data_IF_737733740063
#
_entry.id   IF_737733740063
#
_cell.length_a   1.000
_cell.length_b   1.000
_cell.length_c   1.000
_cell.angle_alpha   90.00
_cell.angle_beta   90.00
_cell.angle_gamma   90.00
#
_symmetry.space_group_name_H-M   'P 1'
#
loop_
_entity.id
_entity.type
_entity.pdbx_description
1 polymer ?
#
# COMPACT_ATOMS: atom_id res chain seq x y z
N UNK A 1 17.72 16.35 30.55
CA UNK A 1 16.06 16.81 30.27
C UNK A 1 15.35 16.60 29.16
N UNK A 2 14.49 15.76 28.68
CA UNK A 2 13.72 15.98 27.32
C UNK A 2 12.35 16.18 28.01
N UNK A 3 11.48 17.34 26.94
CA UNK A 3 10.15 17.40 27.52
C UNK A 3 9.63 16.58 26.11
N UNK A 4 8.60 15.48 26.53
CA UNK A 4 7.94 14.82 25.32
C UNK A 4 6.42 15.15 25.67
N UNK A 5 5.87 15.15 24.52
CA UNK A 5 4.27 15.12 24.61
C UNK A 5 3.36 14.60 23.10
N UNK A 6 2.54 13.94 23.41
CA UNK A 6 1.68 14.17 21.99
C UNK A 6 1.26 14.86 21.59
N UNK A 7 1.51 15.35 20.58
CA UNK A 7 1.46 16.69 19.95
C UNK A 7 2.33 18.23 20.53
N UNK A 8 3.38 18.00 20.95
CA UNK A 8 4.25 19.09 21.57
C UNK A 8 4.05 19.74 21.59
N UNK A 9 3.50 20.97 20.19
CA UNK A 9 3.75 22.17 20.25
C UNK A 9 2.39 22.72 21.61
N UNK A 10 1.19 21.94 21.77
CA UNK A 10 0.26 22.45 22.44
C UNK A 10 0.75 22.89 24.14
N UNK A 11 1.04 21.39 24.16
CA UNK A 11 2.07 21.43 25.60
C UNK A 11 2.80 22.38 26.04
N UNK A 12 4.00 22.15 25.29
CA UNK A 12 5.07 22.82 24.92
C UNK A 12 4.56 24.82 25.15
N UNK A 13 3.45 25.10 24.46
CA UNK A 13 3.14 26.25 24.79
C UNK A 13 2.47 26.85 25.68
N UNK A 14 1.62 25.82 26.70
CA UNK A 14 1.02 25.98 27.74
C UNK A 14 2.02 26.23 28.77
N UNK A 15 3.22 25.25 28.62
CA UNK A 15 4.20 25.29 30.18
C UNK A 15 5.21 26.43 29.62
N UNK A 16 5.23 26.93 28.56
CA UNK A 16 6.15 28.29 28.14
C UNK A 16 5.32 29.37 28.96
N UNK A 17 4.45 29.42 28.81
CA UNK A 17 3.95 30.39 28.62
C UNK A 17 3.45 30.47 30.30
N UNK A 18 3.34 29.37 31.36
CA UNK A 18 3.28 29.36 32.91
C UNK A 18 4.75 29.88 33.20
N UNK A 19 5.93 29.18 32.92
CA UNK A 19 7.15 29.16 33.09
C UNK A 19 7.41 30.90 32.54
N UNK A 20 6.91 31.64 31.93
CA UNK A 20 7.26 32.50 31.34
C UNK A 20 6.74 34.05 33.07
N UNK A 21 5.77 33.92 32.91
CA UNK A 21 4.90 34.46 33.84
C UNK A 21 5.47 34.30 35.28
N UNK A 22 6.02 33.37 35.35
CA UNK A 22 7.26 32.70 36.79
C UNK A 22 8.63 33.61 36.72
N UNK A 23 9.00 33.92 35.37
CA UNK A 23 10.34 34.45 34.74
C UNK A 23 10.91 33.64 34.44
N UNK A 24 10.95 32.49 34.29
CA UNK A 24 11.40 31.14 33.68
C UNK A 24 11.42 30.76 32.50
N UNK A 25 11.97 30.45 31.19
CA UNK A 25 11.91 30.03 30.38
C UNK A 25 12.22 28.82 29.30
N UNK A 26 11.57 28.37 28.88
CA UNK A 26 11.46 26.68 28.24
C UNK A 26 12.65 26.03 27.72
N UNK A 27 14.20 25.90 27.91
CA UNK A 27 14.92 25.90 27.32
C UNK A 27 15.09 24.63 26.94
N UNK A 28 14.52 23.26 27.35
CA UNK A 28 14.15 21.71 27.34
C UNK A 28 13.82 21.33 26.03
N UNK A 29 14.73 20.63 25.45
CA UNK A 29 14.52 20.22 24.08
C UNK A 29 12.82 19.22 23.72
N UNK A 30 12.46 19.44 23.08
CA UNK A 30 11.22 18.78 22.70
C UNK A 30 11.11 17.67 21.58
N UNK A 31 10.00 16.24 22.21
CA UNK A 31 10.06 15.81 21.30
C UNK A 31 8.33 15.24 20.86
N UNK A 32 8.16 15.03 19.34
CA UNK A 32 6.53 14.57 19.32
C UNK A 32 6.74 13.85 19.21
N UNK A 33 5.66 13.01 19.56
CA UNK A 33 5.22 11.39 19.94
C UNK A 33 4.30 10.89 18.30
N UNK A 34 3.49 11.76 17.81
CA UNK A 34 2.73 12.20 16.91
C UNK A 34 3.62 11.94 15.37
N UNK A 35 5.09 12.96 15.58
CA UNK A 35 5.65 13.06 14.14
C UNK A 35 6.60 11.69 14.68
N UNK A 36 6.79 11.36 15.40
CA UNK A 36 7.56 9.88 15.53
C UNK A 36 6.66 8.61 14.63
N UNK A 37 5.41 8.27 15.39
CA UNK A 37 4.39 7.47 15.20
C UNK A 37 3.93 7.62 13.67
N UNK A 38 3.69 8.77 13.40
CA UNK A 38 3.90 9.32 11.55
C UNK A 38 4.77 8.58 10.98
N UNK A 39 6.22 8.71 11.14
CA UNK A 39 7.41 8.04 10.59
C UNK A 39 7.47 6.43 10.52
N UNK A 40 7.23 5.96 11.79
CA UNK A 40 7.67 4.50 12.26
C UNK A 40 6.64 3.74 12.25
N UNK A 41 5.09 4.26 11.78
CA UNK A 41 4.12 2.97 11.44
C UNK A 41 3.22 3.81 10.92
N UNK A 42 4.02 3.64 9.41
CA UNK A 42 3.43 4.78 8.33
C UNK A 42 2.12 3.90 7.92
N UNK A 43 1.53 2.47 8.09
CA UNK A 43 0.39 2.07 7.79
C UNK A 43 -0.86 2.27 8.76
N UNK A 44 -0.20 2.97 9.98
CA UNK A 44 -1.43 3.50 10.68
C UNK A 44 -2.79 4.21 10.01
N UNK A 45 -3.64 4.43 10.44
CA UNK A 45 -4.76 4.77 9.46
C UNK A 45 -5.06 6.50 10.37
N UNK A 46 -4.55 5.99 11.78
CA UNK A 46 -4.81 7.40 12.89
C UNK A 46 -3.54 7.30 13.79
N UNK A 47 -3.32 8.88 14.02
CA UNK A 47 -1.94 8.71 14.99
C UNK A 47 -2.82 9.59 16.39
N UNK A 48 -4.51 9.36 16.79
CA UNK A 48 -4.57 9.57 18.11
C UNK A 48 -3.99 9.31 19.23
N UNK A 49 -4.22 9.76 20.33
CA UNK A 49 -2.88 8.93 21.15
C UNK A 49 -3.79 7.39 21.79
N UNK A 50 -5.70 7.52 21.78
CA UNK A 50 -6.47 6.66 21.90
C UNK A 50 -6.24 6.12 21.44
N UNK A 51 -6.23 6.06 19.70
CA UNK A 51 -5.98 5.09 18.58
C UNK A 51 -4.79 3.90 18.87
N UNK A 52 -3.86 4.63 19.31
CA UNK A 52 -2.43 4.01 19.13
C UNK A 52 -2.66 3.26 20.19
N UNK A 53 -2.89 4.14 21.53
CA UNK A 53 -2.62 2.96 22.58
C UNK A 53 -3.52 1.94 22.43
N UNK A 54 -5.05 1.42 21.66
CA UNK A 54 -5.72 0.67 21.27
C UNK A 54 -4.79 -0.80 20.57
N UNK A 55 -3.98 -0.17 19.73
CA UNK A 55 -3.68 -0.90 18.49
C UNK A 55 -2.43 -1.45 18.94
N UNK A 56 -1.55 -0.78 19.66
CA UNK A 56 -0.44 -0.76 20.40
C UNK A 56 -0.48 -1.74 21.92
N UNK A 57 -2.05 -1.62 22.38
CA UNK A 57 -1.89 -2.32 23.80
C UNK A 57 -1.30 -1.60 24.51
N UNK A 58 -1.54 -0.56 25.18
CA UNK A 58 -0.59 0.74 25.59
C UNK A 58 -1.85 0.56 27.32
N UNK A 59 -1.29 0.37 28.38
CA UNK A 59 -2.37 0.73 29.38
C UNK A 59 -2.83 2.12 29.39
N UNK A 60 -3.95 2.24 29.00
CA UNK A 60 -4.87 3.71 29.10
C UNK A 60 -6.20 3.31 29.65
N UNK A 61 -6.22 3.28 30.79
CA UNK A 61 -7.43 2.76 31.80
C UNK A 61 -8.76 3.59 31.70
N UNK A 62 -8.21 5.32 31.85
CA UNK A 62 -9.49 6.38 31.58
C UNK A 62 -8.83 7.22 30.76
N UNK A 63 -9.12 7.11 29.52
CA UNK A 63 -8.86 8.27 28.44
C UNK A 63 -9.29 10.04 28.72
N UNK A 64 -8.78 10.62 28.65
CA UNK A 64 -8.75 12.44 28.98
C UNK A 64 -8.73 12.61 30.42
N UNK A 65 -7.82 11.86 31.09
CA UNK A 65 -7.29 12.50 32.59
C UNK A 65 -5.76 13.17 32.28
N UNK A 66 -4.96 14.30 32.17
CA UNK A 66 -4.31 14.44 31.72
C UNK A 66 -2.46 13.32 32.71
N UNK A 67 -3.56 13.04 33.69
CA UNK A 67 -2.06 12.16 34.17
C UNK A 67 -2.04 10.45 33.22
N UNK A 68 -2.93 9.77 32.80
CA UNK A 68 -3.29 8.88 32.29
C UNK A 68 -2.77 9.20 30.82
N UNK A 69 -3.29 10.30 29.73
CA UNK A 69 -2.65 10.58 28.59
C UNK A 69 -1.31 10.94 28.97
N UNK A 70 -0.62 11.33 30.05
CA UNK A 70 1.01 11.49 30.09
C UNK A 70 1.68 10.25 30.34
N UNK A 71 1.05 9.42 30.49
CA UNK A 71 1.27 7.80 31.00
C UNK A 71 1.21 7.38 29.97
N UNK A 72 0.44 6.86 28.76
CA UNK A 72 0.13 6.83 27.51
C UNK A 72 1.11 6.84 26.82
N UNK A 73 1.37 8.09 26.79
CA UNK A 73 2.97 8.89 26.31
C UNK A 73 4.02 8.68 26.33
N UNK A 74 4.20 8.25 27.22
CA UNK A 74 5.35 7.64 27.81
C UNK A 74 5.86 6.21 27.71
N UNK A 75 4.65 5.37 27.75
CA UNK A 75 4.29 4.10 27.19
C UNK A 75 5.03 3.97 25.52
N UNK A 76 3.98 5.15 24.72
CA UNK A 76 4.09 5.10 23.45
C UNK A 76 5.38 5.48 22.86
N UNK A 77 6.37 6.36 23.50
CA UNK A 77 7.73 6.84 23.71
C UNK A 77 8.69 5.33 23.51
N UNK A 78 8.23 4.37 24.87
CA UNK A 78 8.98 3.26 24.65
C UNK A 78 9.02 2.38 23.45
N UNK A 79 7.55 2.13 23.31
CA UNK A 79 7.26 1.31 21.83
C UNK A 79 8.01 1.77 20.54
N UNK A 80 7.93 3.10 20.35
CA UNK A 80 8.40 3.88 19.48
C UNK A 80 9.97 3.73 19.44
N UNK A 81 10.50 4.22 20.55
CA UNK A 81 12.23 3.18 20.89
C UNK A 81 12.95 1.92 20.67
N UNK A 82 11.63 1.32 20.87
CA UNK A 82 11.77 -0.23 20.73
C UNK A 82 11.46 -0.84 18.97
N UNK A 83 10.90 -0.12 18.52
CA UNK A 83 10.40 -0.05 16.75
C UNK A 83 11.84 0.26 16.26
N UNK A 84 12.38 1.67 16.36
CA UNK A 84 13.17 2.47 15.93
C UNK A 84 14.70 1.76 15.67
N UNK A 85 14.97 0.55 17.49
CA UNK A 85 15.78 0.13 17.35
C UNK A 85 15.59 -1.54 16.63
N UNK A 86 14.57 -1.65 16.36
CA UNK A 86 14.65 -3.21 15.40
C UNK A 86 14.88 -2.74 14.36
N UNK A 87 15.26 -1.31 13.79
CA UNK A 87 15.26 -1.16 11.90
C UNK A 87 16.76 -1.61 11.69
N UNK A 88 17.00 -2.09 10.48
CA UNK A 88 18.13 -2.07 10.17
C UNK A 88 18.90 -0.72 10.17
N UNK A 89 20.06 -0.67 10.67
CA UNK A 89 21.05 0.30 10.82
C UNK A 89 21.18 1.38 9.50
N UNK A 90 21.25 0.45 8.88
CA UNK A 90 21.25 1.17 7.51
C UNK A 90 20.38 2.24 6.88
N UNK A 91 18.90 1.95 7.59
CA UNK A 91 17.73 2.47 7.26
C UNK A 91 17.78 3.65 8.38
N UNK A 92 18.02 3.75 9.92
CA UNK A 92 18.44 4.90 10.47
C UNK A 92 19.34 5.93 10.04
N UNK A 93 20.34 4.93 9.51
CA UNK A 93 21.44 6.25 8.81
C UNK A 93 20.79 7.14 8.02
N UNK A 94 20.04 6.04 6.91
CA UNK A 94 18.81 7.03 5.81
C UNK A 94 18.13 8.03 6.52
N UNK A 95 17.32 7.50 7.78
CA UNK A 95 16.39 8.75 8.31
C UNK A 95 17.09 9.92 8.31
N UNK A 96 18.63 9.54 9.51
CA UNK A 96 18.84 10.89 9.85
C UNK A 96 19.46 11.95 9.08
N UNK A 97 19.91 11.19 7.37
CA UNK A 97 19.93 12.19 6.62
C UNK A 97 18.43 13.17 6.58
N UNK A 98 17.46 12.67 7.10
CA UNK A 98 16.46 13.92 6.71
C UNK A 98 15.58 14.31 8.03
N UNK A 99 16.46 13.57 9.38
CA UNK A 99 15.67 13.63 10.13
C UNK A 99 15.68 15.40 11.22
N UNK A 100 16.77 15.92 10.77
CA UNK A 100 16.51 17.47 10.94
C UNK A 100 15.10 17.98 10.37
N UNK A 101 13.99 17.89 9.41
CA UNK A 101 13.29 18.60 9.04
C UNK A 101 11.98 17.83 10.21
N UNK A 102 12.11 16.97 11.38
CA UNK A 102 11.10 16.68 11.91
C UNK A 102 10.85 17.69 12.92
N UNK A 103 9.73 18.26 13.92
CA UNK A 103 9.34 19.25 14.99
C UNK A 103 10.29 19.25 15.97
N UNK A 104 10.92 20.13 16.36
CA UNK A 104 11.47 20.55 17.44
C UNK A 104 12.63 19.43 17.37
N UNK A 105 13.18 19.26 18.69
CA UNK A 105 14.20 18.07 18.70
C UNK A 105 13.83 16.76 18.52
N UNK A 106 12.46 16.45 17.50
CA UNK A 106 11.97 15.48 17.67
C UNK A 106 13.60 14.04 17.43
N UNK A 107 14.44 14.27 16.46
CA UNK A 107 15.65 13.67 15.76
C UNK A 107 16.43 13.20 17.00
N UNK A 108 16.09 13.66 17.91
CA UNK A 108 16.95 13.18 18.90
C UNK A 108 17.00 11.39 19.41
N UNK A 109 15.39 11.07 19.44
CA UNK A 109 15.01 9.67 19.74
C UNK A 109 16.04 8.60 18.32
N UNK A 110 15.80 9.10 17.12
CA UNK A 110 16.71 8.47 16.26
C UNK A 110 18.30 8.46 16.41
N UNK A 111 18.78 9.30 16.69
CA UNK A 111 20.37 9.34 16.81
C UNK A 111 20.87 8.87 18.30
N UNK A 112 19.70 8.68 18.77
CA UNK A 112 20.00 7.65 20.14
C UNK A 112 19.70 6.29 19.99
N UNK A 113 18.88 5.85 19.34
CA UNK A 113 18.94 4.16 19.44
C UNK A 113 19.54 3.97 17.88
N UNK A 114 20.50 4.82 17.28
CA UNK A 114 21.78 3.88 16.70
C UNK A 114 22.89 3.85 16.82
N UNK A 115 23.43 4.19 18.53
CA UNK A 115 24.68 4.05 19.35
C UNK A 115 24.32 2.52 20.13
N UNK A 116 23.47 2.08 19.96
CA UNK A 116 23.39 0.27 20.58
C UNK A 116 23.20 -0.68 19.29
N UNK A 117 23.33 -0.27 18.52
CA UNK A 117 23.01 -1.02 16.93
C UNK A 117 24.30 -1.86 16.43
N UNK A 118 23.67 -3.70 16.04
CA UNK A 118 24.64 -4.29 15.52
C UNK A 118 25.19 -3.78 14.17
N UNK A 119 26.11 -3.96 13.65
CA UNK A 119 26.66 -3.32 12.28
C UNK A 119 26.04 -5.00 11.11
N UNK A 120 25.70 -5.61 11.66
CA UNK A 120 25.47 -6.99 10.92
C UNK A 120 23.85 -6.79 10.42
N UNK A 121 23.17 -6.83 8.72
CA UNK A 121 21.61 -6.79 8.49
C UNK A 121 21.54 -8.35 8.68
N UNK A 122 20.34 -8.39 9.52
CA UNK A 122 19.24 -9.82 9.35
C UNK A 122 18.94 -10.21 8.30
N UNK A 123 19.08 -11.60 7.95
CA UNK A 123 18.63 -12.65 7.25
C UNK A 123 17.16 -11.83 6.32
N UNK A 124 16.40 -11.21 7.23
CA UNK A 124 15.25 -10.95 7.13
C UNK A 124 14.85 -9.53 5.63
N UNK A 125 16.50 -9.57 5.77
CA UNK A 125 16.49 -7.61 5.23
C UNK A 125 17.50 -8.10 3.26
N UNK A 126 17.51 -7.32 2.83
CA UNK A 126 18.41 -7.57 1.80
C UNK A 126 18.76 -5.38 1.61
N UNK A 127 19.76 -5.21 1.44
CA UNK A 127 20.26 -3.97 1.20
C UNK A 127 20.61 -3.88 -0.12
N UNK A 128 20.38 -3.07 -0.57
CA UNK A 128 20.75 -2.30 -2.10
C UNK A 128 21.57 -1.84 -2.27
N UNK A 129 22.87 -2.27 -2.74
CA UNK A 129 23.82 -1.84 -2.45
C UNK A 129 24.75 -0.17 -2.33
N UNK A 130 24.11 0.17 -3.74
CA UNK A 130 24.43 1.75 -4.25
C UNK A 130 23.62 2.23 -4.22
N UNK A 131 22.23 2.14 -3.29
CA UNK A 131 21.49 2.80 -2.90
C UNK A 131 20.97 3.32 -1.52
N UNK A 132 21.61 1.90 -0.64
CA UNK A 132 21.91 2.03 1.07
C UNK A 132 20.00 1.64 1.22
N UNK A 133 19.27 1.48 0.46
CA UNK A 133 18.09 1.30 0.36
C UNK A 133 17.39 -0.33 0.92
N UNK A 134 17.39 -0.35 2.36
CA UNK A 134 17.07 -2.02 3.05
C UNK A 134 15.62 -2.00 2.51
N UNK A 135 15.26 -3.41 1.37
CA UNK A 135 13.75 -4.02 1.39
C UNK A 135 13.80 -4.93 2.69
N UNK A 136 12.72 -5.78 2.81
CA UNK A 136 12.23 -6.64 3.35
C UNK A 136 12.42 -7.95 1.94
N UNK A 137 12.77 -9.23 3.06
CA UNK A 137 13.35 -10.27 1.82
C UNK A 137 11.54 -10.54 1.95
N UNK A 138 11.20 -10.75 0.30
CA UNK A 138 9.74 -12.10 0.13
C UNK A 138 9.84 -13.12 1.04
N UNK A 139 8.80 -13.69 1.92
CA UNK A 139 8.88 -14.82 2.72
C UNK A 139 8.10 -15.76 1.80
N UNK A 140 8.92 -17.04 2.34
CA UNK A 140 8.80 -18.25 1.54
C UNK A 140 7.30 -18.99 1.74
N UNK A 141 6.16 -18.94 0.93
CA UNK A 141 5.17 -19.85 1.09
C UNK A 141 5.18 -21.00 1.69
N UNK A 142 4.23 -21.48 2.69
CA UNK A 142 3.71 -22.39 3.42
C UNK A 142 3.25 -23.92 2.39
N UNK A 143 3.72 -24.65 2.54
CA UNK A 143 3.04 -26.14 1.92
C UNK A 143 1.94 -25.81 2.13
N UNK A 144 0.25 -25.49 1.23
CA UNK A 144 -1.31 -26.00 1.89
C UNK A 144 -1.37 -26.98 2.37
N UNK A 145 -2.79 -26.58 3.41
CA UNK A 145 -3.38 -28.15 4.02
C UNK A 145 -4.64 -28.20 3.46
N UNK A 146 -4.72 -29.94 3.19
CA UNK A 146 -5.86 -30.38 2.18
C UNK A 146 -7.61 -29.61 2.77
N UNK A 147 -8.10 -28.25 2.19
CA UNK A 147 -9.40 -28.53 2.26
C UNK A 147 -10.57 -29.62 2.73
N UNK A 148 -11.45 -29.71 3.43
CA UNK A 148 -12.74 -30.50 3.37
C UNK A 148 -13.13 -30.52 2.66
N UNK A 149 -14.14 -31.98 1.72
CA UNK A 149 -15.15 -31.58 0.70
C UNK A 149 -16.50 -31.05 1.61
N UNK A 150 -16.63 -31.04 2.85
CA UNK A 150 -17.15 -30.63 3.65
C UNK A 150 -17.26 -29.01 3.85
N UNK A 151 -18.54 -28.09 3.34
CA UNK A 151 -18.04 -26.85 3.20
C UNK A 151 -18.15 -26.46 5.09
N UNK A 152 -19.35 -27.23 5.92
CA UNK A 152 -19.57 -26.84 7.71
C UNK A 152 -18.26 -26.86 8.04
N UNK A 153 -17.39 -28.36 7.83
CA UNK A 153 -16.05 -28.74 8.23
C UNK A 153 -15.02 -27.66 8.46
N UNK A 154 -14.85 -26.94 7.00
CA UNK A 154 -13.78 -25.80 6.48
C UNK A 154 -14.39 -24.45 7.20
N UNK A 155 -15.60 -24.28 7.63
CA UNK A 155 -16.01 -22.92 8.32
C UNK A 155 -15.97 -23.19 9.37
N UNK A 156 -16.23 -24.23 10.53
CA UNK A 156 -15.79 -24.37 11.49
C UNK A 156 -14.03 -24.36 11.95
N UNK A 157 -13.44 -24.90 11.04
CA UNK A 157 -11.90 -24.43 11.26
C UNK A 157 -11.98 -23.55 11.54
N UNK A 158 -12.47 -22.30 10.42
CA UNK A 158 -12.12 -20.45 10.57
C UNK A 158 -12.58 -20.19 11.51
N UNK A 159 -13.43 -21.21 12.64
CA UNK A 159 -14.13 -20.63 13.88
C UNK A 159 -15.46 -19.55 13.45
N UNK A 160 -16.11 -20.35 12.15
CA UNK A 160 -16.73 -18.84 11.83
C UNK A 160 -18.25 -19.79 12.01
N UNK A 161 -19.83 -19.61 11.76
CA UNK A 161 -20.79 -19.86 12.67
C UNK A 161 -21.05 -20.42 11.03
N UNK A 162 -21.59 -21.76 10.68
CA UNK A 162 -21.86 -21.83 9.26
C UNK A 162 -23.33 -21.56 9.39
N UNK A 163 -24.34 -20.52 8.26
CA UNK A 163 -25.38 -20.17 7.41
C UNK A 163 -25.99 -20.92 6.97
N UNK A 164 -27.03 -21.34 6.91
CA UNK A 164 -28.21 -22.29 5.76
C UNK A 164 -27.78 -21.42 4.64
N UNK A 165 -28.05 -20.09 4.36
CA UNK A 165 -28.26 -19.96 3.29
C UNK A 165 -26.68 -19.48 2.67
N UNK A 166 -25.83 -19.10 3.37
CA UNK A 166 -23.94 -19.60 2.81
C UNK A 166 -23.85 -21.13 2.03
N UNK A 167 -24.47 -21.80 2.56
CA UNK A 167 -24.03 -23.63 2.82
C UNK A 167 -25.06 -23.86 1.20
N UNK A 168 -25.89 -23.50 1.20
CA UNK A 168 -26.97 -23.42 -0.01
C UNK A 168 -26.29 -22.89 -1.45
N UNK A 169 -25.52 -21.58 -1.35
CA UNK A 169 -25.03 -20.88 -2.13
C UNK A 169 -23.64 -21.98 -3.00
N UNK A 170 -23.10 -22.39 -1.56
CA UNK A 170 -21.60 -23.33 -1.58
C UNK A 170 -21.80 -24.56 -2.28
N UNK A 171 -22.98 -25.07 -2.09
CA UNK A 171 -23.33 -26.15 -3.12
C UNK A 171 -23.88 -26.03 -4.05
N UNK A 172 -24.48 -24.45 -4.73
CA UNK A 172 -25.01 -24.47 -5.71
C UNK A 172 -23.13 -24.26 -7.03
N UNK A 173 -22.75 -23.36 -6.24
CA UNK A 173 -21.01 -23.32 -6.90
C UNK A 173 -20.42 -24.31 -6.84
N UNK A 174 -20.54 -25.70 -6.03
CA UNK A 174 -20.40 -26.83 -6.53
C UNK A 174 -20.47 -27.25 -7.67
N UNK A 175 -21.89 -27.63 -7.78
CA UNK A 175 -22.46 -28.04 -8.79
C UNK A 175 -22.10 -27.43 -9.70
N UNK A 176 -21.91 -26.32 -9.72
CA UNK A 176 -21.14 -25.76 -11.67
C UNK A 176 -19.88 -26.00 -11.72
N UNK A 177 -19.37 -26.83 -10.92
CA UNK A 177 -17.52 -26.96 -10.91
C UNK A 177 -17.47 -28.15 -12.60
N UNK A 178 -18.55 -29.02 -12.10
CA UNK A 178 -18.78 -29.51 -13.35
C UNK A 178 -19.23 -29.23 -14.70
N UNK A 179 -19.58 -28.12 -14.54
CA UNK A 179 -19.84 -27.65 -16.52
C UNK A 179 -18.75 -26.63 -16.78
N UNK A 180 -18.18 -26.81 -17.65
CA UNK A 180 -17.45 -26.18 -18.81
C UNK A 180 -17.90 -24.89 -19.38
N UNK A 181 -19.11 -24.60 -18.78
CA UNK A 181 -19.58 -23.23 -19.55
C UNK A 181 -19.90 -21.96 -18.09
N UNK A 182 -20.08 -20.84 -18.74
CA UNK A 182 -20.27 -19.79 -17.97
C UNK A 182 -21.39 -20.10 -16.79
N UNK A 183 -21.20 -19.82 -15.47
CA UNK A 183 -22.40 -20.02 -14.86
C UNK A 183 -22.74 -18.93 -13.90
N UNK A 184 -23.78 -18.28 -14.20
CA UNK A 184 -24.30 -17.30 -13.37
C UNK A 184 -25.01 -17.54 -11.90
N UNK A 185 -24.92 -17.32 -10.97
CA UNK A 185 -25.16 -17.88 -9.42
C UNK A 185 -25.89 -16.45 -8.42
N UNK A 186 -26.86 -15.96 -8.70
CA UNK A 186 -27.70 -14.85 -7.89
C UNK A 186 -27.73 -15.18 -6.23
N UNK A 187 -26.95 -14.18 -5.41
CA UNK A 187 -27.08 -14.34 -3.58
C UNK A 187 -27.17 -13.00 -3.46
N UNK A 188 -27.72 -13.39 -2.28
CA UNK A 188 -28.47 -12.26 -1.29
C UNK A 188 -27.03 -11.18 -1.26
N UNK A 189 -26.97 -10.07 -0.72
CA UNK A 189 -25.89 -9.25 -0.17
C UNK A 189 -25.52 -9.86 1.19
N UNK A 190 -24.30 -10.12 1.96
CA UNK A 190 -24.58 -10.61 3.57
C UNK A 190 -24.61 -11.84 3.99
N UNK A 191 -24.55 -12.76 2.47
CA UNK A 191 -24.51 -14.25 3.06
C UNK A 191 -23.12 -14.74 3.44
N UNK A 192 -22.18 -13.94 3.24
CA UNK A 192 -20.89 -14.41 2.87
C UNK A 192 -20.09 -15.50 1.71
N UNK A 193 -20.59 -14.66 0.38
CA UNK A 193 -20.22 -15.18 -0.93
C UNK A 193 -18.99 -15.47 -0.60
N UNK A 194 -17.96 -14.63 -0.27
CA UNK A 194 -16.77 -15.10 -0.45
C UNK A 194 -16.36 -16.34 -0.10
N UNK A 195 -16.66 -16.76 1.11
CA UNK A 195 -15.71 -18.04 1.37
C UNK A 195 -17.17 -18.92 0.97
N UNK A 196 -18.30 -18.93 0.55
CA UNK A 196 -19.06 -19.27 -0.39
C UNK A 196 -18.96 -19.59 -1.91
N UNK A 197 -17.70 -19.15 -2.25
CA UNK A 197 -17.52 -19.84 -3.45
C UNK A 197 -15.77 -19.75 -3.37
N UNK A 198 -15.31 -19.58 -2.52
CA UNK A 198 -13.59 -19.96 -2.45
C UNK A 198 -14.03 -20.97 -1.89
N UNK A 199 -14.26 -21.31 -0.58
CA UNK A 199 -13.90 -23.11 0.22
C UNK A 199 -14.22 -24.17 -0.98
N UNK A 200 -15.22 -24.17 -1.29
CA UNK A 200 -15.96 -25.28 -2.90
C UNK A 200 -14.85 -25.25 -3.66
N UNK A 201 -14.10 -24.21 -4.28
CA UNK A 201 -13.20 -24.08 -5.25
C UNK A 201 -12.09 -24.59 -5.00
N UNK A 202 -11.24 -24.21 -3.73
CA UNK A 202 -10.36 -24.80 -3.01
C UNK A 202 -10.21 -26.00 -2.49
N UNK A 203 -11.19 -26.93 -2.34
CA UNK A 203 -11.67 -27.68 -2.14
C UNK A 203 -11.22 -29.04 -3.17
N UNK A 204 -11.58 -28.83 -4.44
CA UNK A 204 -11.48 -29.86 -5.55
C UNK A 204 -10.36 -29.44 -6.44
N UNK A 205 -10.10 -30.85 -6.19
CA UNK A 205 -8.49 -31.50 -6.75
C UNK A 205 -8.11 -30.86 -8.12
N UNK A 206 -9.55 -30.70 -8.70
CA UNK A 206 -8.59 -29.84 -10.11
C UNK A 206 -8.69 -28.90 -10.65
N UNK A 207 -9.16 -28.02 -9.55
CA UNK A 207 -9.39 -26.49 -9.44
C UNK A 207 -7.76 -26.17 -9.10
N UNK A 208 -6.77 -25.71 -10.10
CA UNK A 208 -5.82 -25.78 -9.66
C UNK A 208 -5.26 -24.13 -9.13
N UNK A 209 -5.66 -23.24 -9.85
CA UNK A 209 -5.56 -21.90 -9.86
C UNK A 209 -7.18 -21.41 -9.80
N UNK A 210 -6.90 -19.90 -9.24
CA UNK A 210 -8.35 -19.22 -8.86
C UNK A 210 -7.92 -17.71 -9.10
N UNK A 211 -8.95 -17.14 -9.75
CA UNK A 211 -8.76 -15.31 -10.34
C UNK A 211 -9.73 -14.82 -10.10
N UNK A 212 -10.44 -14.23 -9.19
CA UNK A 212 -11.03 -13.08 -8.16
C UNK A 212 -11.15 -11.90 -8.76
N UNK A 213 -12.26 -11.51 -9.16
CA UNK A 213 -12.07 -10.13 -10.09
C UNK A 213 -13.59 -9.64 -9.00
N UNK A 214 -13.30 -8.51 -8.50
CA UNK A 214 -14.09 -8.07 -7.34
C UNK A 214 -14.18 -6.39 -8.08
N UNK A 215 -15.49 -5.46 -7.79
CA UNK A 215 -15.57 -4.08 -8.50
C UNK A 215 -14.52 -3.54 -8.70
N UNK A 216 -14.05 -3.65 -7.22
CA UNK A 216 -13.20 -2.24 -6.59
C UNK A 216 -12.16 -2.72 -5.42
N UNK A 217 -10.70 -1.55 -5.77
CA UNK A 217 -9.78 -2.17 -4.79
C UNK A 217 -10.02 -2.21 -3.28
N UNK A 218 -11.21 -1.38 -3.26
CA UNK A 218 -11.79 -1.28 -1.41
C UNK A 218 -12.00 -2.40 -1.40
N UNK A 219 -13.01 -3.18 -2.06
CA UNK A 219 -13.08 -4.98 -1.97
C UNK A 219 -12.27 -5.94 -1.79
N UNK A 220 -11.28 -5.35 -3.03
CA UNK A 220 -10.01 -6.17 -3.27
C UNK A 220 -9.12 -5.87 -2.06
N UNK A 221 -8.82 -4.96 -1.01
CA UNK A 221 -8.05 -4.97 -0.56
C UNK A 221 -8.67 -5.60 0.81
N UNK A 222 -10.35 -5.28 1.24
CA UNK A 222 -11.10 -6.17 1.85
C UNK A 222 -10.99 -7.73 1.95
N UNK A 223 -11.32 -8.39 0.85
CA UNK A 223 -11.10 -9.78 0.67
C UNK A 223 -9.16 -10.01 1.42
N UNK A 224 -8.45 -9.38 0.96
CA UNK A 224 -7.11 -9.70 1.18
C UNK A 224 -6.91 -9.94 2.66
N UNK A 225 -7.38 -8.81 3.19
CA UNK A 225 -7.03 -8.63 5.17
C UNK A 225 -7.96 -8.94 5.72
N UNK A 226 -9.12 -9.85 5.32
CA UNK A 226 -10.56 -10.56 6.01
C UNK A 226 -9.90 -12.09 5.83
N UNK A 227 -10.94 -12.35 4.51
CA UNK A 227 -10.91 -13.93 3.86
C UNK A 227 -9.81 -14.62 3.62
N UNK A 228 -9.18 -13.71 2.94
CA UNK A 228 -7.64 -14.38 2.40
C UNK A 228 -6.78 -14.68 3.78
N UNK A 229 -6.32 -13.79 4.54
CA UNK A 229 -5.89 -13.60 5.41
C UNK A 229 -5.90 -15.03 6.22
N UNK A 230 -7.37 -15.24 6.62
CA UNK A 230 -8.08 -16.14 7.77
C UNK A 230 -7.70 -17.68 6.84
N UNK A 231 -7.91 -17.43 5.63
CA UNK A 231 -7.40 -19.05 4.77
C UNK A 231 -6.43 -19.22 4.82
N UNK A 232 -5.19 -18.17 4.41
CA UNK A 232 -3.86 -18.31 4.78
C UNK A 232 -3.54 -18.72 6.18
N UNK A 233 -4.18 -18.38 7.23
CA UNK A 233 -3.76 -18.85 8.45
C UNK A 233 -3.94 -20.25 8.32
N UNK A 234 -5.07 -20.84 8.39
CA UNK A 234 -5.85 -21.94 8.76
C UNK A 234 -4.88 -22.82 7.85
N UNK A 235 -5.06 -22.95 6.65
CA UNK A 235 -5.26 -23.62 5.39
C UNK A 235 -3.79 -23.08 4.67
N UNK A 236 -2.65 -22.33 4.96
CA UNK A 236 -1.89 -22.03 4.40
C UNK A 236 -2.06 -21.93 2.62
N UNK A 237 -3.16 -21.03 2.23
CA UNK A 237 -3.77 -21.12 1.41
C UNK A 237 -2.52 -19.66 0.51
N UNK A 238 -1.65 -19.60 -0.33
CA UNK A 238 -1.26 -18.41 -0.83
C UNK A 238 -2.28 -17.66 -1.79
N UNK A 239 -2.45 -16.60 -1.40
CA UNK A 239 -3.68 -15.62 -1.81
C UNK A 239 -2.42 -14.70 -2.53
N UNK A 240 -2.58 -13.59 -3.49
CA UNK A 240 -2.12 -12.49 -4.18
C UNK A 240 -3.28 -11.83 -4.75
N UNK A 241 -2.86 -10.13 -4.41
CA UNK A 241 -3.38 -8.85 -4.73
C UNK A 241 -2.53 -8.57 -6.29
N UNK A 242 -3.01 -8.81 -7.36
CA UNK A 242 -2.63 -7.95 -8.21
C UNK A 242 -3.69 -6.80 -8.53
N UNK A 243 -2.67 -5.63 -8.72
CA UNK A 243 -3.30 -4.48 -9.19
C UNK A 243 -2.10 -3.63 -10.41
N UNK A 244 -2.81 -2.98 -10.77
CA UNK A 244 -2.03 -1.80 -11.91
C UNK A 244 -1.06 -1.21 -11.69
N UNK A 245 0.26 -0.83 -12.32
CA UNK A 245 1.53 -0.56 -11.70
C UNK A 245 1.10 0.79 -11.36
N UNK A 246 0.76 1.27 -11.42
CA UNK A 246 0.41 2.51 -10.52
C UNK A 246 0.03 3.09 -8.96
N UNK A 247 -0.05 1.38 -8.49
CA UNK A 247 -0.54 1.28 -7.12
C UNK A 247 0.78 0.62 -6.72
N UNK A 248 1.95 0.47 -7.00
CA UNK A 248 3.48 0.22 -6.63
C UNK A 248 4.41 1.52 -6.58
N UNK A 249 4.96 1.35 -5.42
CA UNK A 249 6.11 2.16 -5.35
C UNK A 249 7.34 2.02 -6.58
N UNK A 250 7.88 2.59 -7.67
CA UNK A 250 9.13 2.77 -8.22
C UNK A 250 10.15 2.95 -7.55
N UNK A 251 11.10 2.31 -7.49
CA UNK A 251 12.28 2.25 -6.64
C UNK A 251 12.95 3.28 -7.26
N UNK A 252 13.42 2.99 -8.73
CA UNK A 252 14.14 4.18 -8.90
C UNK A 252 13.63 5.45 -8.80
N UNK A 253 12.33 5.88 -9.19
CA UNK A 253 11.79 7.14 -8.76
C UNK A 253 12.14 7.63 -7.42
N UNK A 254 11.66 6.70 -6.55
CA UNK A 254 11.60 7.05 -5.02
C UNK A 254 13.14 7.54 -4.62
N UNK A 255 14.03 6.38 -5.41
CA UNK A 255 16.10 6.65 -5.18
C UNK A 255 16.29 8.40 -5.44
N UNK A 256 15.77 8.93 -7.07
CA UNK A 256 15.73 9.84 -7.63
C UNK A 256 15.18 11.15 -6.36
N UNK A 257 14.25 11.00 -5.64
CA UNK A 257 13.53 11.94 -4.51
C UNK A 257 14.75 11.67 -3.00
N UNK A 258 15.22 10.91 -2.64
CA UNK A 258 16.36 10.91 -1.64
C UNK A 258 17.55 11.30 -2.13
N UNK A 259 18.14 11.50 -3.41
CA UNK A 259 19.12 12.26 -3.87
C UNK A 259 19.04 13.95 -3.84
N UNK A 260 18.12 14.35 -3.45
CA UNK A 260 17.76 16.00 -3.40
C UNK A 260 17.29 16.08 -2.36
N UNK A 261 17.36 17.11 -1.88
CA UNK A 261 17.01 18.45 -0.60
C UNK A 261 15.59 18.59 -0.96
N UNK A 262 14.68 18.01 -0.16
CA UNK A 262 13.16 19.26 -0.31
C UNK A 262 13.20 20.43 0.55
N UNK A 263 13.05 21.34 0.44
CA UNK A 263 12.79 22.26 1.08
C UNK A 263 11.03 21.99 1.98
N UNK A 264 10.09 21.24 1.43
CA UNK A 264 8.72 20.60 2.18
C UNK A 264 9.25 20.07 3.10
N UNK A 265 8.79 20.07 4.43
CA UNK A 265 8.86 19.31 5.59
C UNK A 265 8.27 18.04 5.48
N UNK A 266 7.47 17.88 5.01
CA UNK A 266 5.99 17.28 4.54
C UNK A 266 6.58 16.09 3.70
N UNK A 267 7.03 16.14 2.17
CA UNK A 267 8.21 15.83 1.62
C UNK A 267 9.03 14.42 2.46
N UNK A 268 9.88 15.48 3.12
CA UNK A 268 11.10 14.89 4.06
C UNK A 268 10.67 13.60 4.49
N UNK A 269 9.28 14.18 5.70
CA UNK A 269 8.78 12.77 6.31
C UNK A 269 8.35 11.50 5.40
N UNK A 270 7.84 12.13 4.90
CA UNK A 270 6.96 10.86 3.60
C UNK A 270 8.38 10.15 3.03
N UNK A 271 9.77 10.97 2.54
CA UNK A 271 10.90 9.81 2.59
C UNK A 271 11.18 8.67 4.08
N UNK A 272 11.31 9.66 4.69
CA UNK A 272 11.35 8.34 5.69
C UNK A 272 10.06 7.60 6.21
N UNK A 273 9.16 7.46 6.06
CA UNK A 273 7.96 7.27 6.23
C UNK A 273 8.20 5.83 5.27
N UNK A 274 8.72 6.11 3.73
CA UNK A 274 8.51 5.10 2.71
C UNK A 274 10.09 4.18 3.07
N UNK A 275 11.13 4.72 4.11
CA UNK A 275 12.42 4.14 4.47
C UNK A 275 11.75 3.03 5.39
N UNK A 276 10.87 3.48 5.94
CA UNK A 276 10.43 2.46 7.30
C UNK A 276 9.87 1.13 6.42
N UNK A 277 9.05 1.91 5.52
CA UNK A 277 7.57 1.11 5.30
C UNK A 277 8.47 -0.06 4.42
N UNK A 278 9.32 0.18 3.49
CA UNK A 278 9.87 -0.83 2.70
C UNK A 278 10.56 -2.09 3.33
N UNK A 279 11.16 -1.59 4.94
CA UNK A 279 11.54 -2.52 5.64
C UNK A 279 10.64 -3.62 5.82
N UNK A 280 9.13 -3.48 5.92
CA UNK A 280 8.10 -3.82 6.44
C UNK A 280 6.98 -4.67 5.44
N UNK A 281 7.22 -3.55 4.01
CA UNK A 281 6.16 -4.21 3.23
C UNK A 281 6.83 -5.87 2.04
N UNK A 282 5.43 -6.09 1.97
CA UNK A 282 6.26 -7.23 1.10
C UNK A 282 5.54 -7.64 -0.46
N UNK A 283 4.51 -6.26 -0.51
CA UNK A 283 4.32 -5.57 -1.25
C UNK A 283 4.31 -4.90 -2.77
N UNK A 284 4.63 -3.72 -1.91
CA UNK A 284 4.94 -2.19 -2.21
C UNK A 284 4.25 -1.70 -2.56
N UNK A 285 2.74 -1.98 -2.15
CA UNK A 285 2.03 -1.64 -2.34
C UNK A 285 1.44 0.04 -2.10
N UNK A 286 1.40 0.95 -2.50
CA UNK A 286 1.34 2.57 -1.75
C UNK A 286 -0.11 2.71 -1.53
N UNK A 287 -0.90 1.70 -1.56
CA UNK A 287 -2.39 1.68 -0.56
C UNK A 287 -2.10 1.07 0.74
N UNK A 288 -0.85 0.85 1.04
CA UNK A 288 -0.89 0.51 2.26
C UNK A 288 -0.60 1.68 3.25
N UNK A 289 0.19 3.08 2.66
CA UNK A 289 0.44 4.14 2.75
C UNK A 289 -0.83 5.02 3.59
N UNK A 290 -1.87 4.79 4.58
CA UNK A 290 -2.94 5.69 4.74
C UNK A 290 -2.60 7.15 4.69
N UNK A 291 -1.96 7.96 4.91
CA UNK A 291 -2.04 9.67 5.24
C UNK A 291 -1.62 10.12 3.84
N UNK A 292 -1.42 9.73 2.82
CA UNK A 292 -1.17 10.25 1.45
C UNK A 292 -1.95 11.33 0.95
N UNK A 293 -2.67 11.64 1.18
CA UNK A 293 -3.40 12.58 0.74
C UNK A 293 -3.01 14.06 1.14
N UNK A 294 -2.12 14.13 2.32
CA UNK A 294 -1.82 15.86 2.73
C UNK A 294 -0.56 16.19 1.32
N UNK A 295 -0.19 15.00 0.46
CA UNK A 295 0.44 15.65 -0.48
C UNK A 295 0.59 14.32 -2.14
N UNK A 296 -0.15 14.46 -2.13
CA UNK A 296 -0.44 13.26 -3.34
C UNK A 296 0.46 13.54 -4.67
N UNK A 297 0.73 14.99 -5.16
CA UNK A 297 1.91 14.91 -5.79
C UNK A 297 3.08 14.22 -5.85
N UNK A 298 3.63 14.26 -4.46
CA UNK A 298 4.88 13.23 -3.95
C UNK A 298 4.64 11.59 -4.41
N UNK A 299 3.00 10.92 -4.22
CA UNK A 299 3.27 9.83 -4.50
C UNK A 299 3.18 9.77 -6.18
N UNK A 300 2.25 10.52 -6.64
CA UNK A 300 2.46 10.89 -8.09
C UNK A 300 3.52 10.65 -8.52
N UNK A 301 5.07 10.89 -8.24
CA UNK A 301 6.13 10.94 -8.62
C UNK A 301 6.49 9.92 -8.54
N UNK A 302 6.52 9.10 -7.40
CA UNK A 302 6.93 7.72 -7.13
C UNK A 302 6.38 6.70 -7.44
N UNK A 303 5.24 6.41 -7.88
CA UNK A 303 4.19 5.71 -8.37
C UNK A 303 4.99 4.82 -9.40
N UNK A 304 4.55 3.80 -9.80
CA UNK A 304 4.95 2.68 -10.89
C UNK A 304 4.56 3.36 -11.97
N UNK A 305 5.06 4.00 -13.26
CA UNK A 305 4.86 3.82 -14.33
C UNK A 305 4.11 2.60 -15.52
N UNK A 306 4.59 1.45 -14.84
CA UNK A 306 4.39 0.29 -15.83
C UNK A 306 5.52 0.27 -17.12
N UNK A 307 6.70 0.77 -16.57
CA UNK A 307 7.74 0.69 -17.51
C UNK A 307 8.98 0.07 -17.00
N UNK A 308 9.47 -1.35 -17.10
CA UNK A 308 10.75 -1.10 -16.48
C UNK A 308 12.02 -0.86 -17.51
N UNK A 309 13.01 -0.38 -16.10
CA UNK A 309 13.73 -0.60 -16.66
C UNK A 309 14.92 -1.24 -16.61
N UNK A 310 15.39 -1.78 -17.90
CA UNK A 310 16.50 -3.66 -17.60
C UNK A 310 17.65 -2.85 -16.68
N UNK A 311 18.30 -1.88 -17.17
CA UNK A 311 19.52 -1.75 -16.83
C UNK A 311 19.43 -0.85 -15.40
N UNK A 312 18.14 -0.67 -14.65
CA UNK A 312 17.95 -0.38 -13.10
C UNK A 312 18.91 -0.99 -12.38
N UNK A 313 19.29 -0.24 -11.11
CA UNK A 313 20.21 -0.99 -9.85
C UNK A 313 18.86 -1.54 -9.12
N UNK A 314 17.41 -1.64 -9.75
CA UNK A 314 16.32 -1.73 -8.83
C UNK A 314 15.80 -2.98 -9.62
N UNK A 315 16.13 -3.48 -10.87
CA UNK A 315 15.62 -4.28 -12.08
C UNK A 315 14.88 -5.71 -11.36
N UNK A 316 15.84 -6.07 -10.13
CA UNK A 316 15.40 -7.30 -9.62
C UNK A 316 14.47 -7.35 -8.70
N UNK A 317 14.11 -5.84 -7.68
CA UNK A 317 13.39 -5.68 -6.75
C UNK A 317 12.60 -5.72 -7.51
N UNK A 318 12.00 -4.79 -8.76
CA UNK A 318 10.90 -3.86 -8.97
C UNK A 318 9.96 -4.40 -8.49
N UNK A 319 9.22 -4.63 -7.06
CA UNK A 319 7.86 -4.78 -6.72
C UNK A 319 6.51 -4.69 -7.62
N UNK A 320 6.43 -4.44 -8.98
CA UNK A 320 5.19 -4.26 -9.39
C UNK A 320 5.35 -5.61 -10.90
N UNK A 321 7.02 -5.77 -10.83
CA UNK A 321 7.26 -7.44 -11.55
C UNK A 321 7.37 -8.44 -10.73
N UNK A 322 7.79 -8.23 -9.57
CA UNK A 322 7.70 -9.23 -8.32
C UNK A 322 5.99 -9.78 -8.12
N UNK A 323 5.04 -8.86 -8.28
CA UNK A 323 3.93 -9.35 -8.08
C UNK A 323 3.26 -10.01 -9.47
N UNK A 324 3.87 -9.86 -10.30
CA UNK A 324 3.39 -10.59 -11.23
C UNK A 324 3.95 -12.00 -11.40
N UNK A 325 5.11 -12.09 -10.72
CA UNK A 325 5.49 -13.79 -10.90
C UNK A 325 4.86 -14.24 -9.77
N UNK A 326 4.75 -13.80 -8.42
CA UNK A 326 3.34 -13.81 -7.28
C UNK A 326 2.48 -14.15 -7.52
N UNK A 327 1.95 -13.52 -8.42
CA UNK A 327 0.31 -14.13 -9.23
C UNK A 327 0.57 -15.17 -9.94
N UNK A 328 1.92 -15.39 -10.27
CA UNK A 328 1.90 -16.63 -11.60
C UNK A 328 2.12 -18.02 -10.36
N UNK A 329 2.44 -17.75 -8.94
CA UNK A 329 2.94 -18.90 -7.72
C UNK A 329 1.74 -18.65 -7.25
N UNK A 330 0.84 -18.05 -6.81
CA UNK A 330 -0.18 -18.21 -6.46
C UNK A 330 -1.53 -18.91 -6.69
N UNK A 331 -1.90 -19.30 -5.33
CA UNK A 331 -3.49 -20.55 -5.56
C UNK A 331 -4.63 -19.38 -6.20
N UNK A 332 -4.45 -18.37 -5.51
CA UNK A 332 -6.08 -17.90 -5.87
C UNK A 332 -5.18 -15.81 -5.60
N UNK A 333 -5.45 -15.51 -7.16
CA UNK A 333 -5.46 -13.91 -7.31
C UNK A 333 -6.61 -13.00 -7.10
N UNK A 334 -6.18 -12.22 -6.06
CA UNK A 334 -7.38 -11.89 -6.26
C UNK A 334 -7.13 -10.15 -7.30
N UNK A 335 -7.86 -9.66 -8.00
CA UNK A 335 -7.71 -8.41 -8.91
C UNK A 335 -9.07 -7.47 -8.52
N UNK A 336 -9.25 -6.19 -9.24
CA UNK A 336 -9.89 -5.33 -9.27
C UNK A 336 -10.75 -5.88 -11.03
N UNK A 337 -12.43 -5.57 -11.15
CA UNK A 337 -12.67 -5.64 -12.92
C UNK A 337 -12.14 -4.53 -13.88
N UNK A 338 -11.38 -3.49 -13.63
CA UNK A 338 -11.02 -2.80 -14.63
C UNK A 338 -9.33 -3.41 -15.01
N UNK A 339 -8.97 -4.07 -13.85
CA UNK A 339 -7.56 -4.15 -14.18
C UNK A 339 -7.15 -5.64 -14.76
N UNK A 340 -8.71 -6.65 -14.59
CA UNK A 340 -8.90 -7.62 -15.43
C UNK A 340 -8.49 -7.69 -16.83
N UNK A 341 -9.50 -6.65 -17.00
CA UNK A 341 -9.83 -6.34 -18.42
C UNK A 341 -8.56 -5.77 -18.94
N UNK A 342 -7.70 -4.87 -18.24
CA UNK A 342 -6.21 -4.71 -18.84
C UNK A 342 -5.41 -5.70 -18.92
N UNK A 343 -5.34 -6.63 -18.40
CA UNK A 343 -4.38 -7.85 -17.92
C UNK A 343 -5.08 -8.95 -19.32
N UNK A 344 -6.67 -8.73 -19.66
CA UNK A 344 -6.78 -9.83 -20.51
C UNK A 344 -6.55 -9.46 -21.95
N UNK A 345 -6.73 -7.95 -22.15
CA UNK A 345 -5.82 -7.31 -23.19
C UNK A 345 -4.18 -7.52 -23.74
N UNK A 346 -3.24 -7.53 -22.67
CA UNK A 346 -1.99 -7.46 -22.53
C UNK A 346 -1.74 -9.16 -22.52
N UNK A 347 -2.63 -9.62 -21.86
CA UNK A 347 -2.09 -10.93 -21.97
C UNK A 347 -3.75 -11.91 -22.23
N UNK A 348 -3.95 -12.48 -23.56
CA UNK A 348 -4.92 -13.18 -23.87
C UNK A 348 -5.06 -14.74 -22.98
N UNK A 349 -3.79 -15.06 -22.45
CA UNK A 349 -3.86 -16.53 -21.62
C UNK A 349 -3.83 -15.94 -20.13
N UNK A 350 -4.12 -14.64 -19.77
CA UNK A 350 -3.80 -14.98 -18.31
C UNK A 350 -5.13 -15.53 -17.56
N UNK A 351 -6.06 -15.90 -17.84
CA UNK A 351 -7.36 -16.78 -17.09
C UNK A 351 -7.31 -18.20 -17.37
N UNK A 352 -6.05 -18.51 -18.57
CA UNK A 352 -6.07 -19.97 -19.47
C UNK A 352 -6.59 -20.98 -18.76
N UNK A 353 -6.68 -22.31 -18.26
CA UNK A 353 -6.46 -22.95 -17.34
C UNK A 353 -6.71 -22.30 -15.71
N UNK A 354 -7.25 -21.57 -15.58
CA UNK A 354 -7.63 -20.77 -14.29
C UNK A 354 -9.47 -21.13 -14.32
N UNK A 355 -10.29 -21.21 -13.02
CA UNK A 355 -10.93 -20.52 -12.71
C UNK A 355 -11.74 -19.32 -12.45
N UNK A 356 -12.01 -18.54 -13.45
CA UNK A 356 -12.40 -17.42 -12.96
C UNK A 356 -13.57 -16.64 -12.01
N UNK A 357 -13.78 -16.35 -11.10
CA UNK A 357 -14.77 -15.70 -10.55
C UNK A 357 -14.77 -14.43 -10.59
N UNK A 358 -16.26 -13.62 -11.01
CA UNK A 358 -16.22 -12.15 -10.95
C UNK A 358 -17.47 -12.15 -10.19
N UNK A 359 -17.32 -11.89 -8.59
CA UNK A 359 -17.91 -11.54 -7.92
C UNK A 359 -18.57 -10.08 -8.20
N UNK A 360 -19.87 -9.70 -7.89
CA UNK A 360 -20.72 -8.54 -8.20
C UNK A 360 -20.71 -8.51 -9.53
N UNK A 361 -21.26 -9.48 -10.72
CA UNK A 361 -21.06 -9.12 -12.11
C UNK A 361 -21.36 -8.85 -13.00
N UNK A 362 -22.88 -7.46 -12.20
CA UNK A 362 -23.65 -6.38 -12.88
C UNK A 362 -22.65 -5.54 -12.89
N UNK A 363 -21.98 -5.09 -12.24
CA UNK A 363 -20.77 -4.07 -12.21
C UNK A 363 -19.88 -4.42 -13.21
N UNK A 364 -19.26 -5.44 -13.95
CA UNK A 364 -18.66 -5.48 -14.88
C UNK A 364 -18.85 -4.89 -15.72
N UNK A 365 -20.37 -5.08 -16.10
CA UNK A 365 -20.85 -4.03 -17.27
C UNK A 365 -20.31 -2.56 -17.15
N UNK A 366 -20.27 -1.97 -16.32
CA UNK A 366 -19.85 -0.18 -16.04
C UNK A 366 -17.87 -0.27 -15.85
N UNK A 367 -17.41 -1.47 -16.21
CA UNK A 367 -15.99 -1.29 -16.08
C UNK A 367 -15.50 -1.58 -17.70
N UNK A 368 -16.42 -2.66 -18.28
CA UNK A 368 -16.31 -2.75 -19.82
C UNK A 368 -16.83 -1.42 -20.81
N UNK A 369 -17.64 -0.58 -19.71
CA UNK A 369 -17.68 0.84 -20.83
C UNK A 369 -16.85 1.42 -20.59
N UNK A 370 -16.14 1.91 -19.03
CA UNK A 370 -15.19 2.58 -18.76
C UNK A 370 -13.65 2.22 -19.94
N UNK A 371 -13.59 0.82 -20.23
CA UNK A 371 -12.41 0.42 -20.29
C UNK A 371 -12.55 0.90 -22.09
N UNK A 372 -13.99 0.31 -22.34
CA UNK A 372 -14.09 0.60 -23.97
C UNK A 372 -14.09 2.42 -24.24
N UNK A 373 -14.17 3.22 -23.57
CA UNK A 373 -13.71 4.88 -23.73
C UNK A 373 -12.41 5.08 -23.81
N UNK A 374 -11.90 5.59 -24.63
CA UNK A 374 -10.83 6.02 -25.68
C UNK A 374 -11.08 7.30 -25.35
N UNK A 375 -9.84 7.76 -23.99
CA UNK A 375 -10.06 9.32 -23.90
C UNK A 375 -9.30 10.16 -23.96
N UNK A 376 -9.06 11.02 -24.73
CA UNK A 376 -7.96 11.62 -25.01
C UNK A 376 -7.47 13.31 -24.61
N UNK A 377 -6.93 13.22 -23.25
CA UNK A 377 -6.91 14.69 -22.78
C UNK A 377 -6.28 15.80 -24.00
N UNK A 378 -7.00 16.83 -23.61
CA UNK A 378 -6.43 17.43 -25.61
C UNK A 378 -5.11 18.15 -24.88
N UNK A 379 -5.66 19.23 -23.53
CA UNK A 379 -5.01 19.56 -22.71
C UNK A 379 -3.41 19.20 -22.52
N UNK A 380 -4.08 17.72 -22.20
CA UNK A 380 -2.06 17.00 -22.19
C UNK A 380 -1.54 16.66 -23.24
N UNK A 381 -2.16 16.40 -24.07
CA UNK A 381 -1.76 16.48 -25.88
C UNK A 381 -0.59 17.87 -25.93
N UNK A 382 -1.46 19.24 -25.80
CA UNK A 382 -1.46 20.18 -26.11
C UNK A 382 0.10 20.55 -25.09
N UNK A 383 0.40 20.03 -24.18
CA UNK A 383 1.43 19.69 -23.06
C UNK A 383 2.35 19.21 -23.59
N UNK A 384 2.27 18.25 -23.83
CA UNK A 384 3.57 16.70 -24.57
C UNK A 384 4.07 17.52 -26.01
N UNK A 385 2.71 18.38 -26.93
CA UNK A 385 3.56 18.95 -27.87
C UNK A 385 4.20 19.82 -27.83
N UNK A 386 4.19 20.83 -26.68
CA UNK A 386 5.35 22.00 -26.78
C UNK A 386 6.07 21.96 -25.99
N UNK A 387 6.03 20.45 -25.17
CA UNK A 387 7.49 19.91 -24.64
C UNK A 387 8.48 19.39 -25.39
N UNK A 388 7.94 18.96 -26.60
CA UNK A 388 8.13 18.63 -27.81
C UNK A 388 8.87 19.34 -29.03
N UNK A 389 8.23 20.56 -29.25
CA UNK A 389 8.53 21.49 -29.93
C UNK A 389 9.79 22.41 -28.87
N UNK A 390 9.78 22.78 -27.64
CA UNK A 390 10.75 23.30 -27.05
C UNK A 390 12.04 22.53 -27.00
N UNK A 391 12.35 21.09 -27.08
CA UNK A 391 13.20 20.46 -27.36
C UNK A 391 14.39 20.55 -28.32
N UNK A 392 13.49 21.15 -29.60
CA UNK A 392 14.27 21.59 -30.64
C UNK A 392 15.38 20.51 -30.98
N UNK A 393 15.11 19.10 -30.79
CA UNK A 393 15.52 18.02 -31.76
C UNK A 393 15.04 17.19 -32.95
N UNK A 394 14.00 18.68 -33.31
CA UNK A 394 13.10 17.83 -34.35
C UNK A 394 13.82 18.31 -35.68
N UNK A 395 13.44 17.66 -36.69
CA UNK A 395 13.45 18.04 -38.33
C UNK A 395 12.66 18.94 -38.41
N UNK A 396 12.90 19.52 -39.84
CA UNK A 396 11.52 20.69 -39.84
C UNK A 396 10.37 20.40 -40.08
N UNK A 397 10.27 19.17 -41.10
CA UNK A 397 8.89 18.78 -41.45
C UNK A 397 8.09 17.96 -40.21
N UNK A 398 9.17 17.99 -39.28
CA UNK A 398 8.46 17.34 -38.14
C UNK A 398 8.04 18.24 -37.29
N UNK A 399 9.04 19.66 -37.08
CA UNK A 399 8.07 20.58 -36.70
C UNK A 399 6.97 21.44 -36.76
N UNK A 400 6.99 21.34 -38.42
CA UNK A 400 5.76 21.82 -38.99
C UNK A 400 4.74 20.54 -39.08
N UNK A 401 4.52 19.79 -38.39
CA UNK A 401 3.64 18.93 -38.27
C UNK A 401 3.24 18.78 -36.88
N UNK A 402 3.86 19.43 -36.04
CA UNK A 402 4.00 19.08 -34.49
C UNK A 402 3.19 21.15 -34.22
N UNK A 403 3.04 21.79 -35.04
CA UNK A 403 2.87 23.20 -34.96
C UNK A 403 1.40 23.14 -35.81
N UNK A 404 1.32 22.68 -36.60
CA UNK A 404 -0.06 22.13 -37.42
C UNK A 404 -1.03 21.22 -35.93
N UNK A 405 -0.18 20.13 -35.81
CA UNK A 405 -1.32 19.36 -34.86
C UNK A 405 -1.35 20.30 -33.19
N UNK A 406 -0.57 21.42 -33.07
CA UNK A 406 -0.79 22.32 -31.88
C UNK A 406 -1.96 23.58 -32.41
N UNK A 407 -2.16 23.82 -33.23
CA UNK A 407 -3.38 24.58 -34.24
C UNK A 407 -4.80 23.67 -33.93
N UNK A 408 -4.45 22.36 -34.41
CA UNK A 408 -5.53 21.87 -34.39
C UNK A 408 -6.40 21.53 -33.21
N UNK A 409 -5.59 21.01 -32.20
CA UNK A 409 -5.21 21.13 -30.55
C UNK A 409 -6.16 21.98 -29.98
N UNK A 410 -5.37 22.84 -30.02
CA UNK A 410 -5.75 24.13 -29.74
C UNK A 410 -7.58 24.57 -30.01
N UNK A 411 -7.93 24.50 -31.39
CA UNK A 411 -9.17 24.92 -31.94
C UNK A 411 -10.23 24.05 -31.18
N UNK A 412 -9.93 22.43 -31.22
CA UNK A 412 -10.79 21.61 -30.45
C UNK A 412 -11.00 22.17 -28.95
N UNK A 413 -9.84 22.74 -28.47
CA UNK A 413 -10.46 23.01 -27.04
C UNK A 413 -10.94 23.90 -26.86
N UNK A 414 -11.24 24.99 -27.55
CA UNK A 414 -12.26 26.35 -27.88
C UNK A 414 -13.42 26.08 -28.42
N UNK A 415 -13.35 24.85 -29.02
CA UNK A 415 -14.58 24.46 -29.26
C UNK A 415 -15.66 24.05 -28.40
N UNK A 416 -14.96 23.41 -27.37
CA UNK A 416 -15.37 22.36 -26.38
C UNK A 416 -15.82 23.11 -25.40
N UNK A 417 -15.43 24.45 -25.01
CA UNK A 417 -15.29 25.53 -24.03
C UNK A 417 -16.14 26.42 -24.16
N UNK A 418 -16.99 26.53 -25.36
CA UNK A 418 -18.34 27.21 -25.65
C UNK A 418 -19.83 26.51 -25.68
#
# INVERSE_FOLDING_TARGET
>A
CIFVAHNVKFDANLLAEALFMEGFELRTPRVDTVELAQVFYPTFEQYKLSHLSKVLNLDLAQAHTAIEDARATGQLLFHLMDKIASLPRQTIEMLLTFSDNLLFETELVIRDAIRGQNLGLSKEYVMLEESGIVLRRPVAYKAERKLSQDFATNIALLDLESRPKQREFAEAVRKELDNTAISMIQAQTGIGKTYGYLLPLLAQADVDKVVVAVPTKLLQNQIMNQEAKALSDVFNINFHSLKGPQNYIKLDAFYQTLLRQDSNRLINRYKMQLLVWLTETETGDLDEIRQKQRYMAYFDEIKHDGKLKVDSLFAEYDFWQQSYQKAQEARVVVTNHAYLLTRMEDDHDFVRGKTLVIDEGQKMVLALEQFSRHQVNLTVLLQHIHRILDSGSQSLLQQRLLENLQFEVSHLIQEHQQ
#
